data_IF_279341819040
#
_entry.id   IF_279341819040
#
_cell.length_a   1.000
_cell.length_b   1.000
_cell.length_c   1.000
_cell.angle_alpha   90.00
_cell.angle_beta   90.00
_cell.angle_gamma   90.00
#
_symmetry.space_group_name_H-M   'P 1'
#
loop_
_entity.id
_entity.type
_entity.pdbx_description
1 polymer ?
#
# COMPACT_ATOMS: atom_id res chain seq x y z
N UNK A 1 25.78 -1.05 4.92
CA UNK A 1 25.71 -1.10 3.23
C UNK A 1 24.53 -0.40 2.87
N UNK A 2 24.51 -0.13 1.73
CA UNK A 2 23.94 0.80 0.88
C UNK A 2 22.63 0.07 -0.28
N UNK A 3 21.69 0.07 0.57
CA UNK A 3 20.49 0.16 -0.77
C UNK A 3 19.50 0.99 -1.22
N UNK A 4 19.15 0.14 -2.48
CA UNK A 4 17.95 1.20 -2.93
C UNK A 4 16.87 1.00 -1.89
N UNK A 5 15.52 1.85 -2.04
CA UNK A 5 14.21 2.15 -1.60
C UNK A 5 13.89 0.63 -1.80
N UNK A 6 13.75 -0.18 -3.23
CA UNK A 6 13.05 -0.98 -3.43
C UNK A 6 13.86 -2.84 -2.68
N UNK A 7 15.49 -2.38 -2.73
CA UNK A 7 16.01 -3.39 -1.78
C UNK A 7 15.68 -3.39 -0.52
N UNK A 8 15.64 -2.67 0.00
CA UNK A 8 15.29 -2.13 1.95
C UNK A 8 13.62 -2.51 1.93
N UNK A 9 12.58 -2.34 1.29
CA UNK A 9 11.23 -2.69 1.16
C UNK A 9 11.36 -4.48 0.57
N UNK A 10 12.23 -5.26 -0.02
CA UNK A 10 12.53 -6.51 0.09
C UNK A 10 13.14 -7.02 1.14
N UNK A 11 13.89 -6.39 2.10
CA UNK A 11 14.43 -6.73 3.46
C UNK A 11 13.58 -6.53 4.43
N UNK A 12 12.71 -5.64 4.46
CA UNK A 12 11.47 -5.35 5.08
C UNK A 12 10.55 -6.27 5.00
N UNK A 13 9.77 -6.88 4.00
CA UNK A 13 9.35 -7.99 3.73
C UNK A 13 10.05 -9.06 4.81
N UNK A 14 11.56 -9.29 3.95
CA UNK A 14 11.26 -10.81 4.58
C UNK A 14 11.70 -10.88 5.66
N UNK A 15 11.98 -10.03 6.76
CA UNK A 15 11.94 -9.36 7.57
C UNK A 15 10.92 -10.16 8.89
N UNK A 16 9.96 -9.18 8.03
CA UNK A 16 7.78 -9.35 8.54
C UNK A 16 7.52 -11.16 8.76
N UNK A 17 8.04 -11.72 7.67
CA UNK A 17 7.73 -12.88 7.23
C UNK A 17 8.48 -13.90 8.06
N UNK A 18 9.59 -13.37 8.42
CA UNK A 18 10.20 -14.25 9.81
C UNK A 18 9.85 -14.09 11.10
N UNK A 19 9.06 -12.86 11.24
CA UNK A 19 8.55 -12.62 12.74
C UNK A 19 7.33 -13.12 12.28
N UNK A 20 6.50 -13.03 11.64
CA UNK A 20 5.19 -13.86 11.29
C UNK A 20 5.20 -15.47 11.55
N UNK A 21 6.06 -15.87 11.00
CA UNK A 21 6.38 -17.39 10.66
C UNK A 21 7.27 -17.63 11.84
N UNK A 22 7.62 -16.90 13.53
CA UNK A 22 7.96 -17.05 14.84
C UNK A 22 6.43 -17.32 15.63
N UNK A 23 6.12 -16.32 15.20
CA UNK A 23 4.59 -16.06 15.99
C UNK A 23 3.65 -17.03 15.53
N UNK A 24 3.81 -17.61 14.38
CA UNK A 24 2.64 -18.76 13.75
C UNK A 24 3.48 -20.24 14.92
N UNK A 25 4.82 -20.15 14.93
CA UNK A 25 5.39 -21.29 15.23
C UNK A 25 4.91 -21.41 16.87
N UNK A 26 5.45 -19.97 17.60
CA UNK A 26 5.00 -20.03 19.19
C UNK A 26 3.62 -20.18 19.17
N UNK A 27 2.35 -19.74 18.27
CA UNK A 27 1.34 -20.00 18.68
C UNK A 27 0.67 -21.86 18.59
N UNK A 28 1.40 -22.20 18.16
CA UNK A 28 1.43 -23.64 17.72
C UNK A 28 1.68 -24.70 18.78
N UNK A 29 2.86 -24.34 19.00
CA UNK A 29 4.11 -24.63 20.42
C UNK A 29 3.56 -24.28 21.71
N UNK A 30 3.07 -23.15 21.91
CA UNK A 30 2.81 -22.16 23.43
C UNK A 30 2.14 -22.88 24.54
N UNK A 31 0.92 -23.70 23.54
CA UNK A 31 -0.31 -25.18 24.35
C UNK A 31 -0.09 -26.13 23.39
N UNK A 32 -0.69 -27.15 24.47
CA UNK A 32 -1.07 -28.09 23.94
C UNK A 32 -1.56 -28.97 24.99
N UNK A 33 -2.24 -30.15 24.08
CA UNK A 33 -3.63 -30.99 24.83
C UNK A 33 -2.52 -32.42 25.12
N UNK A 34 -3.17 -33.22 26.19
CA UNK A 34 -2.84 -34.57 26.71
C UNK A 34 -3.61 -35.21 26.58
N UNK A 35 -4.21 -36.15 25.95
CA UNK A 35 -5.68 -36.98 26.69
C UNK A 35 -5.46 -37.81 28.05
N UNK A 36 -6.02 -37.88 28.95
CA UNK A 36 -6.76 -38.48 30.56
C UNK A 36 -5.97 -39.79 30.30
N UNK A 37 -4.47 -39.67 31.00
CA UNK A 37 -4.10 -41.17 31.00
C UNK A 37 -2.95 -41.07 30.12
N UNK A 38 -2.68 -40.22 29.00
CA UNK A 38 -1.56 -40.00 27.78
C UNK A 38 -0.26 -39.87 29.01
N UNK A 39 1.17 -40.26 28.04
CA UNK A 39 2.48 -39.45 28.48
C UNK A 39 2.57 -37.61 28.47
N UNK A 40 2.43 -36.65 28.94
CA UNK A 40 2.27 -35.28 28.80
C UNK A 40 3.79 -35.19 28.37
N UNK A 41 4.59 -35.64 28.56
CA UNK A 41 5.89 -35.15 28.02
C UNK A 41 6.26 -35.68 26.52
N UNK A 42 5.66 -37.14 26.20
CA UNK A 42 5.75 -37.67 24.70
C UNK A 42 4.95 -36.83 24.19
N UNK A 43 3.85 -35.96 24.44
CA UNK A 43 2.97 -35.11 23.00
C UNK A 43 3.55 -33.75 23.37
N UNK A 44 4.51 -33.50 24.55
CA UNK A 44 4.77 -31.91 24.48
C UNK A 44 5.45 -31.54 23.51
N UNK A 45 5.18 -30.51 22.27
CA UNK A 45 6.26 -29.58 21.51
C UNK A 45 7.67 -29.09 21.96
N UNK A 46 8.51 -28.89 20.97
CA UNK A 46 9.33 -28.22 21.79
C UNK A 46 9.52 -27.00 21.58
N UNK A 47 9.88 -26.26 22.15
CA UNK A 47 9.23 -24.77 22.70
C UNK A 47 9.79 -24.04 23.97
N UNK A 48 11.11 -23.13 23.62
CA UNK A 48 11.73 -22.20 24.44
C UNK A 48 11.05 -21.28 24.36
N UNK A 49 10.23 -20.51 25.68
CA UNK A 49 9.88 -19.23 26.10
C UNK A 49 10.90 -18.47 25.68
N UNK A 50 11.82 -18.27 26.48
CA UNK A 50 12.51 -17.44 26.88
C UNK A 50 13.33 -16.99 25.21
N UNK A 51 13.99 -18.25 24.57
CA UNK A 51 14.65 -17.99 23.58
C UNK A 51 13.88 -17.71 22.34
N UNK A 52 12.92 -17.59 22.56
CA UNK A 52 11.40 -17.25 21.17
C UNK A 52 11.65 -15.76 21.10
N UNK A 53 10.79 -15.06 22.88
CA UNK A 53 10.67 -13.75 23.11
C UNK A 53 12.18 -13.18 23.11
N UNK A 54 13.23 -13.86 23.46
CA UNK A 54 14.72 -12.98 22.87
C UNK A 54 14.76 -12.65 21.33
N UNK A 55 14.17 -13.34 20.40
CA UNK A 55 14.36 -13.63 19.07
C UNK A 55 13.41 -13.15 18.02
N UNK A 56 11.84 -12.50 18.78
CA UNK A 56 10.77 -11.76 18.84
C UNK A 56 11.92 -10.48 18.70
N UNK A 57 12.29 -10.25 19.75
CA UNK A 57 12.56 -8.66 20.25
C UNK A 57 13.40 -7.96 19.12
N UNK A 58 14.43 -9.38 18.77
CA UNK A 58 15.65 -8.44 18.12
C UNK A 58 14.82 -8.43 16.17
N UNK A 59 13.56 -9.23 16.35
CA UNK A 59 13.14 -8.96 14.63
C UNK A 59 13.25 -7.71 14.91
N UNK A 60 11.99 -7.52 15.61
CA UNK A 60 10.97 -6.24 16.26
C UNK A 60 11.87 -4.81 15.74
N UNK A 61 13.60 -4.88 16.34
CA UNK A 61 14.22 -4.23 16.46
C UNK A 61 14.87 -3.44 15.20
N UNK A 62 15.22 -5.11 14.48
CA UNK A 62 15.42 -5.06 13.04
C UNK A 62 14.65 -4.22 12.24
N UNK A 63 13.42 -4.52 12.32
CA UNK A 63 11.78 -4.19 11.68
C UNK A 63 11.80 -2.60 11.78
N UNK A 64 12.20 -2.17 13.10
CA UNK A 64 11.83 -0.88 13.66
C UNK A 64 12.93 0.05 13.24
N UNK A 65 14.30 0.18 13.14
CA UNK A 65 15.75 0.08 12.42
C UNK A 65 15.59 0.65 11.25
N UNK A 66 14.93 -0.24 10.01
CA UNK A 66 14.87 -0.91 8.70
C UNK A 66 13.91 0.96 8.27
N UNK A 67 12.43 0.17 8.81
CA UNK A 67 11.71 0.68 8.35
C UNK A 67 11.79 2.76 8.84
N UNK A 68 12.51 3.00 9.90
CA UNK A 68 12.65 4.23 10.19
C UNK A 68 13.68 4.71 9.34
N UNK A 69 14.97 4.13 8.33
CA UNK A 69 15.75 4.36 7.51
C UNK A 69 15.27 4.87 6.50
N UNK A 70 14.24 4.02 5.72
CA UNK A 70 13.50 3.85 4.82
C UNK A 70 12.57 5.54 4.53
N UNK A 71 12.08 5.79 6.46
CA UNK A 71 11.55 6.97 5.92
C UNK A 71 12.09 7.84 5.97
N UNK A 72 12.80 7.81 6.88
CA UNK A 72 14.08 9.09 6.39
C UNK A 72 14.36 9.43 4.86
N UNK A 73 14.87 8.68 4.28
CA UNK A 73 15.29 8.54 2.89
C UNK A 73 13.62 8.88 2.41
N UNK A 74 12.70 8.71 2.25
CA UNK A 74 11.71 8.95 1.34
C UNK A 74 11.54 10.68 1.66
N UNK A 75 11.31 10.85 3.12
CA UNK A 75 11.49 12.44 3.51
C UNK A 75 12.39 13.16 3.07
N UNK A 76 13.45 12.85 2.90
CA UNK A 76 14.74 13.65 2.58
C UNK A 76 15.15 13.63 0.83
N UNK A 77 15.22 12.59 -0.04
CA UNK A 77 15.14 12.55 -1.18
C UNK A 77 14.10 13.12 -2.22
N UNK A 78 14.81 13.62 -2.56
CA UNK A 78 13.90 14.49 -3.88
C UNK A 78 13.53 13.80 -5.48
N UNK A 79 12.65 14.39 -5.66
CA UNK A 79 12.29 13.40 -7.00
C UNK A 79 12.15 14.67 -8.16
N UNK A 80 13.79 15.04 -9.22
CA UNK A 80 14.07 16.28 -9.46
C UNK A 80 12.85 16.69 -10.39
N UNK A 81 12.23 15.88 -11.16
CA UNK A 81 11.15 16.41 -11.99
C UNK A 81 9.66 16.23 -11.74
N UNK A 82 9.60 16.48 -10.54
CA UNK A 82 8.80 16.92 -9.95
C UNK A 82 8.88 17.94 -9.00
N UNK A 83 10.29 18.09 -8.41
CA UNK A 83 10.50 19.10 -7.06
C UNK A 83 9.65 18.81 -6.09
N UNK A 84 9.60 17.45 -5.74
CA UNK A 84 8.78 16.61 -4.51
C UNK A 84 9.61 15.55 -3.88
N UNK A 85 9.72 15.47 -2.64
CA UNK A 85 10.12 14.20 -2.09
C UNK A 85 9.42 13.22 -2.30
N UNK A 86 9.75 12.35 -2.11
CA UNK A 86 9.69 10.56 -2.81
C UNK A 86 8.50 10.45 -1.73
N UNK A 87 8.37 11.09 -0.24
CA UNK A 87 7.04 11.22 0.55
C UNK A 87 6.00 11.49 0.05
N UNK A 88 6.17 13.19 -0.46
CA UNK A 88 5.00 14.11 -0.87
C UNK A 88 4.70 13.06 -2.66
N UNK A 89 5.89 12.61 -3.11
CA UNK A 89 5.21 11.94 -4.22
C UNK A 89 4.55 10.88 -4.13
N UNK A 90 4.68 9.94 -3.34
CA UNK A 90 3.65 8.73 -2.34
C UNK A 90 2.07 9.29 -2.17
N UNK A 91 2.05 10.46 -1.82
CA UNK A 91 1.04 11.43 -1.29
C UNK A 91 0.09 12.01 -2.59
N UNK A 92 0.94 12.11 -3.72
CA UNK A 92 0.24 12.69 -4.95
C UNK A 92 -0.31 11.79 -5.76
N UNK A 93 0.46 10.51 -6.13
CA UNK A 93 0.08 9.64 -6.87
C UNK A 93 -1.18 9.31 -6.41
N UNK A 94 -1.58 9.10 -5.51
CA UNK A 94 -3.13 8.82 -4.82
C UNK A 94 -3.94 9.58 -5.13
N UNK A 95 -3.86 10.97 -5.40
CA UNK A 95 -4.69 11.78 -5.83
C UNK A 95 -4.53 12.07 -6.87
N UNK A 96 -3.61 11.70 -7.54
CA UNK A 96 -4.00 11.95 -9.61
C UNK A 96 -4.67 10.93 -9.55
N UNK A 97 -4.93 10.07 -9.25
CA UNK A 97 -5.33 8.32 -9.34
C UNK A 97 -6.85 8.95 -9.24
N UNK A 98 -7.19 8.98 -8.17
CA UNK A 98 -8.41 9.69 -7.66
C UNK A 98 -8.92 10.85 -8.55
N UNK A 99 -8.11 11.94 -8.72
CA UNK A 99 -8.58 12.74 -9.84
C UNK A 99 -9.03 12.04 -11.37
N UNK A 100 -7.59 11.39 -11.83
CA UNK A 100 -8.39 10.60 -13.09
C UNK A 100 -9.89 9.56 -12.97
N UNK A 101 -9.58 9.17 -11.76
CA UNK A 101 -11.06 8.09 -11.50
C UNK A 101 -12.76 9.17 -12.13
N UNK A 102 -12.10 10.24 -11.06
CA UNK A 102 -13.68 11.23 -11.38
C UNK A 102 -14.21 11.71 -12.32
N UNK A 103 -12.38 12.17 -13.33
CA UNK A 103 -12.54 13.04 -14.66
C UNK A 103 -13.06 11.46 -15.61
N UNK A 104 -12.84 10.42 -15.61
CA UNK A 104 -13.41 9.54 -16.59
C UNK A 104 -14.48 9.29 -16.30
N UNK A 105 -15.21 8.95 -14.94
CA UNK A 105 -16.20 9.17 -14.79
C UNK A 105 -17.50 10.50 -15.39
N UNK A 106 -17.27 11.93 -15.10
CA UNK A 106 -17.53 12.77 -15.57
C UNK A 106 -17.23 12.84 -17.16
N UNK A 107 -16.42 12.33 -18.25
CA UNK A 107 -16.01 12.29 -19.66
C UNK A 107 -16.99 11.05 -20.13
N UNK A 108 -17.48 10.20 -19.26
CA UNK A 108 -18.56 9.17 -20.00
C UNK A 108 -20.03 9.67 -19.52
N UNK A 109 -20.32 10.39 -19.21
CA UNK A 109 -21.66 11.17 -19.19
C UNK A 109 -22.00 11.77 -20.71
N UNK A 110 -22.90 11.48 -21.04
CA UNK A 110 -24.15 12.12 -22.07
C UNK A 110 -24.44 13.64 -21.84
N UNK A 111 -24.29 14.25 -22.27
CA UNK A 111 -24.58 15.93 -22.34
C UNK A 111 -26.12 15.83 -21.48
N UNK A 112 -26.78 14.90 -22.11
CA UNK A 112 -28.61 14.80 -21.28
C UNK A 112 -28.13 13.46 -21.91
N UNK A 113 -29.42 12.41 -20.16
CA UNK A 113 -29.55 11.06 -20.24
C UNK A 113 -30.94 11.39 -19.52
N UNK A 114 -32.10 10.69 -20.20
CA UNK A 114 -33.12 9.92 -19.73
C UNK A 114 -33.04 9.12 -18.34
N UNK A 115 -33.56 9.93 -16.96
CA UNK A 115 -33.40 9.43 -15.89
C UNK A 115 -34.47 7.85 -15.98
N UNK A 116 -33.92 6.56 -16.10
CA UNK A 116 -34.74 5.53 -15.86
C UNK A 116 -35.62 5.80 -14.88
N UNK A 117 -36.91 5.21 -15.08
CA UNK A 117 -37.61 5.07 -13.28
C UNK A 117 -37.28 3.70 -12.35
N UNK A 118 -36.99 4.39 -10.96
CA UNK A 118 -36.98 3.39 -10.29
C UNK A 118 -37.78 2.53 -9.91
N UNK A 119 -38.15 1.61 -10.28
CA UNK A 119 -38.90 0.21 -9.77
C UNK A 119 -40.07 1.19 -8.93
N UNK A 120 -41.22 1.11 -9.13
CA UNK A 120 -42.37 1.17 -8.42
C UNK A 120 -42.88 3.01 -8.18
N UNK A 121 -42.72 4.00 -9.26
CA UNK A 121 -43.15 5.17 -9.01
C UNK A 121 -43.69 5.25 -10.73
N UNK A 122 -44.91 4.79 -10.98
CA UNK A 122 -45.41 5.48 -12.64
C UNK A 122 -45.10 7.08 -11.95
N UNK A 123 -44.42 8.00 -12.60
CA UNK A 123 -44.39 8.99 -12.74
C UNK A 123 -45.15 9.52 -14.21
N UNK A 124 -46.11 10.45 -14.77
CA UNK A 124 -46.38 11.16 -15.97
C UNK A 124 -45.19 12.08 -16.68
N UNK A 125 -43.66 12.70 -15.47
CA UNK A 125 -43.46 13.44 -15.39
C UNK A 125 -41.71 12.50 -16.02
N UNK A 126 -41.07 12.78 -17.49
CA UNK A 126 -39.96 12.55 -17.86
C UNK A 126 -39.28 13.38 -17.64
N UNK A 127 -38.07 12.86 -16.53
CA UNK A 127 -37.04 13.79 -15.60
C UNK A 127 -35.42 13.38 -17.12
N UNK A 128 -35.03 14.13 -17.13
CA UNK A 128 -33.56 13.94 -17.62
C UNK A 128 -32.36 14.80 -16.58
N UNK A 129 -31.49 13.98 -16.98
CA UNK A 129 -30.33 14.44 -15.98
C UNK A 129 -29.32 15.24 -17.40
N UNK A 130 -28.90 16.26 -17.14
CA UNK A 130 -28.03 17.06 -17.99
C UNK A 130 -26.48 17.35 -17.79
N UNK A 131 -25.68 17.10 -18.13
CA UNK A 131 -24.23 17.47 -17.60
C UNK A 131 -24.06 18.94 -17.37
N UNK A 132 -23.72 19.54 -16.20
CA UNK A 132 -23.57 20.53 -15.97
C UNK A 132 -22.08 21.18 -16.08
N UNK A 133 -21.34 20.58 -17.22
CA UNK A 133 -19.76 20.99 -17.32
C UNK A 133 -19.80 20.76 -18.88
N UNK A 134 -18.55 21.20 -19.13
CA UNK A 134 -18.49 21.44 -20.85
C UNK A 134 -17.35 19.63 -20.79
N UNK A 135 -17.85 18.71 -21.19
CA UNK A 135 -17.35 17.57 -21.38
C UNK A 135 -16.25 17.49 -22.15
N UNK A 136 -15.92 18.52 -23.37
CA UNK A 136 -14.56 18.23 -23.97
C UNK A 136 -13.75 19.04 -23.13
N UNK A 137 -14.03 19.66 -22.26
CA UNK A 137 -12.61 20.66 -21.10
C UNK A 137 -12.56 19.35 -19.95
N UNK A 138 -13.44 18.77 -19.47
CA UNK A 138 -12.84 16.92 -18.74
C UNK A 138 -12.60 16.55 -19.67
N UNK A 139 -12.51 15.88 -20.58
CA UNK A 139 -11.64 15.18 -21.19
C UNK A 139 -10.03 15.26 -21.92
N UNK A 140 -9.59 16.82 -22.09
CA UNK A 140 -8.69 17.53 -22.12
C UNK A 140 -8.32 17.15 -20.49
N UNK A 141 -8.40 17.41 -18.99
CA UNK A 141 -8.01 17.40 -18.24
C UNK A 141 -8.22 16.11 -17.67
N UNK A 142 -8.71 15.08 -17.83
CA UNK A 142 -8.15 13.67 -17.98
C UNK A 142 -6.91 12.82 -18.40
N UNK A 143 -7.06 13.44 -19.68
CA UNK A 143 -5.77 13.13 -21.04
C UNK A 143 -4.51 13.80 -19.53
N UNK A 144 -4.59 15.38 -19.53
CA UNK A 144 -3.39 15.82 -18.76
C UNK A 144 -3.29 14.81 -17.31
N UNK A 145 -4.41 14.62 -16.78
CA UNK A 145 -4.16 13.65 -15.85
C UNK A 145 -3.43 12.59 -15.68
N UNK A 146 -3.69 11.84 -16.66
CA UNK A 146 -3.16 10.52 -16.92
C UNK A 146 -1.45 10.28 -17.18
N UNK A 147 -1.43 11.50 -18.29
CA UNK A 147 -0.22 11.85 -18.63
C UNK A 147 0.95 11.83 -17.40
N UNK A 148 0.12 12.63 -16.35
CA UNK A 148 1.17 13.54 -14.98
C UNK A 148 1.31 11.86 -14.20
N UNK A 149 0.01 11.00 -14.24
CA UNK A 149 0.12 10.26 -13.23
C UNK A 149 1.01 9.23 -13.83
N UNK A 150 1.17 8.71 -15.28
CA UNK A 150 2.21 8.37 -15.85
C UNK A 150 3.38 8.74 -15.55
N UNK A 151 3.71 9.98 -15.97
CA UNK A 151 5.19 10.25 -15.55
C UNK A 151 5.91 10.29 -13.93
N UNK A 152 5.06 10.45 -12.65
CA UNK A 152 4.97 10.22 -11.79
C UNK A 152 5.44 9.11 -11.16
N UNK A 153 4.67 8.49 -11.84
CA UNK A 153 5.15 6.79 -11.49
C UNK A 153 6.19 6.51 -11.63
N UNK A 154 6.66 6.75 -13.19
CA UNK A 154 8.04 6.59 -13.66
C UNK A 154 9.04 7.41 -13.35
N UNK A 155 8.93 8.01 -12.44
CA UNK A 155 9.77 8.65 -12.11
C UNK A 155 10.12 8.41 -10.67
N UNK A 156 9.15 8.15 -9.73
CA UNK A 156 9.43 7.04 -8.54
C UNK A 156 9.90 5.99 -8.39
N UNK A 157 9.63 4.95 -9.36
CA UNK A 157 10.41 3.57 -10.22
C UNK A 157 11.64 3.98 -10.28
N UNK A 158 11.68 5.20 -10.92
CA UNK A 158 13.50 5.18 -11.63
C UNK A 158 14.32 5.62 -9.92
N UNK A 159 13.82 6.00 -9.31
CA UNK A 159 14.27 7.23 -7.88
C UNK A 159 14.66 5.76 -7.07
N UNK A 160 13.90 5.29 -6.87
CA UNK A 160 13.74 3.71 -5.64
C UNK A 160 14.64 2.58 -6.27
N UNK A 161 14.82 2.51 -7.70
CA UNK A 161 15.67 1.73 -8.47
C UNK A 161 17.10 2.20 -8.44
N UNK A 162 17.79 3.55 -8.36
CA UNK A 162 18.50 4.21 -8.47
C UNK A 162 19.22 4.23 -7.32
N UNK A 163 18.58 5.44 -6.42
CA UNK A 163 18.80 6.32 -5.38
C UNK A 163 19.23 5.27 -4.24
N UNK A 164 20.16 5.38 -3.31
CA UNK A 164 20.91 4.46 -2.36
C UNK A 164 20.70 5.36 -1.03
N UNK A 165 20.84 4.86 0.16
CA UNK A 165 20.81 4.84 1.69
C UNK A 165 21.80 4.17 2.32
N UNK A 166 22.23 4.95 3.24
CA UNK A 166 23.34 3.34 3.92
C UNK A 166 21.99 2.75 5.27
N UNK A 167 22.34 1.82 5.51
CA UNK A 167 21.63 1.20 6.54
C UNK A 167 22.75 -0.01 7.23
N UNK A 168 23.02 -0.26 8.33
CA UNK A 168 23.24 -1.07 8.85
C UNK A 168 22.47 -2.31 9.84
N UNK A 169 22.62 -3.14 9.64
CA UNK A 169 21.65 -4.28 10.02
C UNK A 169 22.03 -4.65 11.58
#
# INVERSE_FOLDING_TARGET
MNYTSAQANKLLKKLNDEYNALLDKETRSRDFRAAMGEDVESVRPVYDYAETQIRLAELEAKIRKLKHAINIFNATQTVDSFDMTIDELLVYIPQLTKRKSKLLEMKSRLPKERVEEQYGRQSSIIDYTYANYDIAAVEADYEKAADELSRAQLALDAVNQRETFEFEE
#
